data_IF_931375388291
#
_entry.id   IF_931375388291
#
_cell.length_a   1.000
_cell.length_b   1.000
_cell.length_c   1.000
_cell.angle_alpha   90.00
_cell.angle_beta   90.00
_cell.angle_gamma   90.00
#
_symmetry.space_group_name_H-M   'P 1'
#
loop_
_entity.id
_entity.type
_entity.pdbx_description
1 polymer ?
#
# COMPACT_ATOMS: atom_id res chain seq x y z
N UNK A 1 8.06 -17.08 5.69
CA UNK A 1 7.54 -16.29 4.84
C UNK A 1 7.51 -14.87 5.37
N UNK A 2 8.55 -14.32 4.78
CA UNK A 2 8.92 -13.00 5.02
C UNK A 2 8.39 -11.69 4.22
N UNK A 3 7.51 -10.65 4.92
CA UNK A 3 6.75 -9.77 4.76
C UNK A 3 6.94 -8.32 4.43
N UNK A 4 6.89 -7.26 3.50
CA UNK A 4 7.49 -6.00 3.47
C UNK A 4 6.29 -5.46 2.93
N UNK A 5 6.55 -4.24 3.76
CA UNK A 5 5.25 -3.24 3.29
C UNK A 5 6.18 -1.91 3.09
N UNK A 6 5.64 -1.41 1.62
CA UNK A 6 6.51 -0.55 1.29
C UNK A 6 5.13 1.04 1.20
N UNK A 7 5.74 2.26 1.54
CA UNK A 7 4.93 2.83 1.98
C UNK A 7 5.64 4.38 1.30
N UNK A 8 5.34 5.13 -0.37
CA UNK A 8 5.98 6.25 -0.76
C UNK A 8 5.45 7.38 -0.17
N UNK A 9 6.20 8.45 0.35
CA UNK A 9 6.13 9.35 1.38
C UNK A 9 5.98 10.96 1.04
N UNK A 10 5.53 11.62 0.60
CA UNK A 10 5.70 13.06 0.33
C UNK A 10 5.04 14.11 0.90
N UNK A 11 5.69 15.08 2.08
CA UNK A 11 5.47 15.58 3.19
C UNK A 11 4.02 14.94 3.29
N UNK A 12 4.33 14.44 4.54
CA UNK A 12 3.51 13.50 5.87
C UNK A 12 2.31 14.51 6.48
N UNK A 13 1.47 14.10 6.60
CA UNK A 13 0.54 14.28 7.90
C UNK A 13 0.76 13.51 9.17
N UNK A 14 -0.81 13.55 9.96
CA UNK A 14 -0.55 13.13 11.03
C UNK A 14 -0.82 11.67 10.51
N UNK A 15 -1.86 11.52 9.61
CA UNK A 15 -1.87 9.46 9.12
C UNK A 15 -1.11 8.63 8.97
N UNK A 16 0.07 9.14 8.35
CA UNK A 16 1.19 8.41 8.67
C UNK A 16 1.47 7.90 9.46
N UNK A 17 1.70 8.86 10.55
CA UNK A 17 2.23 8.31 11.96
C UNK A 17 0.95 7.72 12.90
N UNK A 18 -0.10 7.27 12.14
CA UNK A 18 -1.33 6.69 12.64
C UNK A 18 -1.44 5.59 12.10
N UNK A 19 -0.90 5.37 10.60
CA UNK A 19 -0.56 4.55 10.05
C UNK A 19 -0.07 3.34 10.20
N UNK A 20 1.26 3.93 10.97
CA UNK A 20 2.84 3.13 11.57
C UNK A 20 2.67 2.71 12.00
N UNK A 21 1.83 3.25 13.08
CA UNK A 21 1.23 2.97 14.90
C UNK A 21 0.99 1.71 14.63
N UNK A 22 0.09 1.39 13.88
CA UNK A 22 -1.16 0.26 14.03
C UNK A 22 -0.56 -0.76 13.19
N UNK A 23 0.46 -0.37 11.95
CA UNK A 23 0.92 -1.38 11.26
C UNK A 23 2.04 -1.96 11.91
N UNK A 24 2.44 -1.12 13.38
CA UNK A 24 3.70 -2.20 14.39
C UNK A 24 3.05 -2.59 15.69
N UNK A 25 1.68 -2.79 15.27
CA UNK A 25 0.74 -3.35 16.28
C UNK A 25 -0.28 -4.46 15.13
N UNK A 26 0.12 -5.02 14.09
CA UNK A 26 -0.57 -6.11 14.01
C UNK A 26 -0.51 -7.51 14.29
N UNK A 27 -1.53 -8.25 14.23
CA UNK A 27 -1.73 -9.73 14.55
C UNK A 27 -0.77 -10.66 13.63
N UNK A 28 -0.47 -10.44 12.68
CA UNK A 28 0.86 -10.49 11.55
C UNK A 28 2.31 -9.27 11.88
N UNK A 29 3.11 -9.59 11.93
CA UNK A 29 3.88 -8.12 11.86
C UNK A 29 4.72 -8.72 10.37
N UNK A 30 4.81 -7.35 10.12
CA UNK A 30 5.34 -7.28 8.85
C UNK A 30 6.81 -7.31 9.37
N UNK A 31 8.32 -7.94 8.63
CA UNK A 31 9.41 -8.37 8.63
C UNK A 31 10.15 -6.68 8.64
N UNK A 32 9.91 -5.73 7.65
CA UNK A 32 10.48 -4.69 6.96
C UNK A 32 9.11 -3.69 6.67
N UNK A 33 9.09 -2.18 6.87
CA UNK A 33 8.27 -1.43 6.78
C UNK A 33 9.33 -0.27 5.73
N UNK A 34 9.57 -0.25 4.48
CA UNK A 34 10.02 0.85 3.90
C UNK A 34 9.03 2.15 3.54
N UNK A 35 9.81 3.04 3.81
CA UNK A 35 9.26 4.57 3.97
C UNK A 35 10.14 4.90 2.79
N UNK A 36 9.72 5.30 1.81
CA UNK A 36 10.51 5.67 0.05
C UNK A 36 10.09 6.91 -0.03
N UNK A 37 10.76 8.40 0.65
CA UNK A 37 10.79 9.27 1.36
C UNK A 37 11.25 10.56 -0.01
N UNK A 38 9.64 10.66 -0.95
CA UNK A 38 10.52 11.99 -2.22
C UNK A 38 10.55 13.32 -1.01
N UNK A 39 11.68 13.76 -2.01
CA UNK A 39 11.61 15.16 -1.64
C UNK A 39 12.16 16.01 -2.58
N UNK A 40 11.69 17.25 -2.88
CA UNK A 40 12.24 18.52 -3.57
C UNK A 40 13.34 19.20 -3.04
N UNK A 41 12.93 19.49 -1.79
CA UNK A 41 13.82 20.03 -0.73
C UNK A 41 14.68 19.59 0.72
N UNK A 42 15.81 20.21 0.98
CA UNK A 42 15.94 19.29 1.90
C UNK A 42 15.09 18.94 3.15
N UNK A 43 14.56 20.27 3.64
CA UNK A 43 13.47 19.95 4.87
C UNK A 43 12.28 18.73 4.59
N UNK A 44 11.96 18.58 3.11
CA UNK A 44 11.41 17.82 2.67
C UNK A 44 11.98 15.98 3.07
N UNK A 45 13.01 15.74 3.51
CA UNK A 45 13.95 14.79 4.31
C UNK A 45 13.95 14.73 5.86
N UNK A 46 13.08 15.58 6.07
CA UNK A 46 12.63 15.49 8.23
C UNK A 46 12.01 14.83 8.74
N UNK A 47 12.31 13.23 8.78
CA UNK A 47 11.56 12.08 9.36
C UNK A 47 11.41 12.63 10.88
N UNK A 48 9.90 12.61 11.27
CA UNK A 48 9.92 12.38 12.83
C UNK A 48 10.41 11.14 13.77
N UNK A 49 10.99 11.58 14.81
CA UNK A 49 12.07 10.35 15.70
C UNK A 49 10.67 9.10 15.33
N UNK A 50 9.52 9.37 15.21
CA UNK A 50 9.10 8.05 15.91
C UNK A 50 8.78 7.06 14.68
N UNK A 51 9.43 6.94 13.70
CA UNK A 51 9.74 6.46 12.55
C UNK A 51 10.81 5.84 12.83
N UNK A 52 11.45 5.77 13.72
CA UNK A 52 13.04 5.36 14.05
C UNK A 52 12.99 3.59 14.91
N UNK A 53 11.48 2.92 14.43
CA UNK A 53 11.14 1.14 15.11
C UNK A 53 12.58 0.85 14.04
N UNK A 54 13.48 -0.45 14.71
CA UNK A 54 13.94 -1.17 14.07
C UNK A 54 13.90 -1.73 12.44
N UNK A 55 12.18 -2.25 12.55
CA UNK A 55 11.78 -2.62 11.68
C UNK A 55 11.21 -1.37 10.02
N UNK A 56 11.44 -0.40 10.60
CA UNK A 56 11.72 0.88 9.28
C UNK A 56 13.04 1.26 9.09
N UNK A 57 12.58 0.78 7.74
CA UNK A 57 13.79 1.27 6.63
C UNK A 57 13.78 2.77 6.21
N UNK A 58 14.20 3.69 6.19
CA UNK A 58 13.95 5.19 5.31
C UNK A 58 14.95 5.35 4.04
N UNK A 59 14.47 5.08 2.70
CA UNK A 59 15.18 6.01 1.68
C UNK A 59 14.75 7.03 1.32
N UNK A 60 15.73 7.90 0.70
CA UNK A 60 15.03 8.80 -0.13
C UNK A 60 15.15 9.11 -1.22
N UNK A 61 14.16 9.37 -2.28
CA UNK A 61 14.66 9.47 -3.80
C UNK A 61 14.23 10.90 -4.08
N UNK A 62 14.58 11.30 -4.62
CA UNK A 62 14.32 12.82 -5.49
C UNK A 62 13.32 12.50 -6.10
N UNK A 63 11.84 13.56 -6.09
CA UNK A 63 10.73 13.38 -6.56
C UNK A 63 10.53 13.76 -8.07
N UNK A 64 11.26 14.79 -8.41
CA UNK A 64 11.77 14.20 -10.13
C UNK A 64 12.37 13.23 -10.70
N UNK A 65 12.44 11.86 -10.20
CA UNK A 65 12.92 10.56 -10.36
C UNK A 65 11.75 9.75 -10.04
N UNK A 66 10.94 10.28 -8.93
CA UNK A 66 9.91 9.61 -8.97
C UNK A 66 8.76 9.31 -9.74
N UNK A 67 8.51 7.60 -10.68
CA UNK A 67 7.94 7.23 -11.39
C UNK A 67 7.04 5.86 -10.14
N UNK A 68 5.69 6.33 -10.39
CA UNK A 68 4.72 5.27 -9.40
C UNK A 68 4.92 3.92 -9.89
N UNK A 69 5.10 3.65 -11.33
CA UNK A 69 5.18 2.42 -11.78
C UNK A 69 6.57 2.10 -11.87
N UNK A 70 7.50 2.39 -12.09
CA UNK A 70 8.91 2.08 -12.55
C UNK A 70 9.49 2.25 -11.49
N UNK A 71 8.79 2.88 -9.95
CA UNK A 71 9.58 2.79 -8.61
C UNK A 71 8.89 1.41 -7.80
N UNK A 72 7.86 0.93 -8.17
CA UNK A 72 7.55 -0.05 -7.75
C UNK A 72 7.98 -1.72 -8.36
N UNK A 73 8.07 -1.29 -9.31
CA UNK A 73 9.22 -2.42 -10.17
C UNK A 73 10.43 -2.43 -9.36
N UNK A 74 10.89 -1.41 -9.63
CA UNK A 74 12.38 -1.26 -8.98
C UNK A 74 12.23 -1.99 -8.02
N UNK A 75 11.69 -1.29 -7.04
CA UNK A 75 11.65 -2.27 -5.74
C UNK A 75 11.01 -3.39 -5.37
N UNK A 76 10.07 -3.95 -6.07
CA UNK A 76 9.59 -5.39 -6.07
C UNK A 76 11.43 -6.34 -6.69
N UNK A 77 12.41 -5.81 -7.59
CA UNK A 77 13.55 -6.25 -7.95
C UNK A 77 14.32 -6.48 -7.03
N UNK A 78 14.31 -5.77 -5.73
CA UNK A 78 15.52 -5.58 -5.17
C UNK A 78 15.27 -6.48 -3.92
N UNK A 79 14.00 -6.50 -3.04
CA UNK A 79 13.50 -7.01 -2.65
C UNK A 79 13.48 -8.79 -2.74
N UNK A 80 14.22 -9.39 -1.59
CA UNK A 80 14.02 -10.81 -1.50
C UNK A 80 13.03 -11.18 -0.48
N UNK A 81 11.70 -10.85 -0.46
CA UNK A 81 10.83 -11.09 -0.13
C UNK A 81 9.94 -12.04 -0.54
N UNK A 82 9.21 -12.54 0.37
CA UNK A 82 7.78 -13.68 -0.50
C UNK A 82 7.06 -12.59 -0.80
N UNK A 83 5.95 -11.49 0.36
CA UNK A 83 4.75 -10.66 -0.25
C UNK A 83 5.43 -9.44 0.43
N UNK A 84 5.31 -8.45 -0.81
CA UNK A 84 5.05 -6.99 -0.57
C UNK A 84 4.20 -6.67 -0.84
N UNK A 85 3.66 -5.89 0.23
CA UNK A 85 2.83 -4.66 0.57
C UNK A 85 2.55 -3.37 0.03
N UNK A 86 1.93 -2.96 -0.83
CA UNK A 86 2.11 -1.27 -1.58
C UNK A 86 1.30 -0.83 -0.38
N UNK A 87 1.52 0.41 0.30
CA UNK A 87 0.42 1.08 0.49
C UNK A 87 0.46 2.47 0.40
N UNK A 88 -0.55 3.33 0.28
CA UNK A 88 -0.46 5.18 0.39
C UNK A 88 -0.09 5.38 2.11
N UNK A 89 0.67 6.33 1.77
CA UNK A 89 0.63 7.40 3.28
C UNK A 89 -0.66 7.59 4.02
N UNK A 90 -1.71 7.69 3.42
CA UNK A 90 -2.88 8.25 3.97
C UNK A 90 -3.87 7.33 4.09
N UNK A 91 -3.27 6.09 4.20
CA UNK A 91 -4.15 4.67 3.95
C UNK A 91 -3.68 4.26 6.02
N UNK A 92 -4.68 4.12 6.48
CA UNK A 92 -4.75 3.44 7.79
C UNK A 92 -5.17 2.14 8.10
N UNK A 93 -4.66 0.93 8.45
CA UNK A 93 -5.33 0.08 8.93
C UNK A 93 -6.55 0.14 10.09
N UNK A 94 -7.56 -0.48 9.84
CA UNK A 94 -8.34 0.02 10.01
C UNK A 94 -8.55 -1.17 11.33
N UNK A 95 -7.66 -2.17 11.77
CA UNK A 95 -7.74 -2.90 12.79
C UNK A 95 -6.17 -3.46 12.85
N UNK A 96 -6.08 -4.01 13.88
CA UNK A 96 -4.64 -5.32 13.68
C UNK A 96 -5.07 -6.64 12.40
N UNK A 97 -5.87 -6.73 12.08
CA UNK A 97 -5.31 -8.20 11.05
C UNK A 97 -5.63 -7.65 9.79
N UNK A 98 -5.23 -6.27 8.94
CA UNK A 98 -4.89 -5.49 8.29
C UNK A 98 -3.72 -7.03 7.14
N UNK A 99 -2.65 -6.87 7.51
CA UNK A 99 -1.40 -7.96 6.98
C UNK A 99 -2.58 -9.31 7.08
N UNK A 100 -2.27 -10.10 7.93
CA UNK A 100 -2.97 -11.20 8.02
C UNK A 100 -3.92 -11.46 6.70
N UNK A 101 -4.86 -10.46 6.52
CA UNK A 101 -6.07 -10.27 5.81
C UNK A 101 -5.45 -10.63 4.39
N UNK A 102 -4.62 -9.50 4.29
CA UNK A 102 -3.82 -9.58 2.40
C UNK A 102 -2.58 -10.81 2.45
N UNK A 103 -2.13 -11.43 3.37
CA UNK A 103 -1.42 -12.37 3.37
C UNK A 103 -1.84 -13.62 3.04
N UNK A 104 -3.23 -14.58 4.18
CA UNK A 104 -3.97 -15.44 3.98
C UNK A 104 -4.08 -15.72 2.63
N UNK A 105 -5.05 -15.61 1.73
CA UNK A 105 -5.08 -15.74 0.71
C UNK A 105 -4.01 -16.60 -0.45
N UNK A 106 -2.79 -16.15 -0.19
CA UNK A 106 -1.43 -16.69 -0.95
C UNK A 106 -1.24 -18.22 -0.46
N UNK A 107 -1.57 -18.37 0.74
CA UNK A 107 -1.61 -20.08 1.54
C UNK A 107 -1.97 -21.09 0.23
N UNK A 108 -3.18 -20.21 -1.26
CA UNK A 108 -3.11 -20.84 -2.41
C UNK A 108 -2.05 -19.96 -3.61
N UNK A 109 -1.34 -21.23 -3.60
CA UNK A 109 -0.42 -21.13 -4.82
C UNK A 109 -1.10 -20.33 -6.47
N UNK A 110 -1.79 -20.39 -6.80
CA UNK A 110 -2.76 -19.51 -7.62
C UNK A 110 -2.66 -18.18 -7.32
N UNK A 111 -2.66 -17.73 -6.16
CA UNK A 111 -2.83 -16.07 -5.73
C UNK A 111 -1.42 -15.93 -6.30
N UNK A 112 -1.90 -14.59 -7.00
CA UNK A 112 -0.65 -13.78 -7.16
C UNK A 112 -0.89 -12.08 -6.80
N UNK A 113 -2.01 -11.96 -6.68
CA UNK A 113 -2.23 -10.36 -6.28
C UNK A 113 -3.48 -10.48 -5.18
N UNK A 114 -3.89 -9.91 -3.89
CA UNK A 114 -4.74 -9.16 -3.53
C UNK A 114 -4.43 -7.76 -2.58
N UNK A 115 -6.29 -7.55 -2.97
CA UNK A 115 -6.40 -6.18 -2.53
C UNK A 115 -6.80 -5.82 -1.18
N UNK A 116 -6.83 -5.17 -0.30
CA UNK A 116 -7.75 -4.65 0.52
C UNK A 116 -8.27 -3.54 -0.03
N UNK A 117 -9.49 -3.75 0.58
CA UNK A 117 -10.80 -2.50 0.17
C UNK A 117 -11.04 -1.08 1.35
N UNK A 118 -10.74 -0.43 0.58
CA UNK A 118 -10.60 1.20 0.71
C UNK A 118 -12.20 1.40 1.23
N UNK A 119 -11.66 1.67 2.49
CA UNK A 119 -13.52 2.42 3.30
C UNK A 119 -13.04 4.13 3.21
N UNK A 120 -14.37 4.73 3.67
CA UNK A 120 -14.78 5.87 3.15
C UNK A 120 -14.47 5.78 5.23
N UNK A 121 -13.96 7.59 5.55
CA UNK A 121 -14.48 8.02 6.28
C UNK A 121 -15.55 8.84 6.22
N UNK A 122 -15.82 9.42 7.77
CA UNK A 122 -16.91 10.59 7.73
C UNK A 122 -17.03 11.74 7.04
N UNK A 123 -15.51 11.92 6.71
CA UNK A 123 -15.42 13.21 6.16
C UNK A 123 -15.47 12.86 4.52
N UNK A 124 -15.81 11.98 4.28
CA UNK A 124 -15.82 11.57 2.53
C UNK A 124 -17.35 11.84 2.26
N UNK A 125 -16.77 12.61 0.71
CA UNK A 125 -18.02 12.88 0.01
C UNK A 125 -19.14 12.18 -0.52
N UNK A 126 -20.24 12.37 -0.60
CA UNK A 126 -21.32 11.18 -0.67
C UNK A 126 -21.04 10.66 -2.64
N UNK A 127 -20.32 11.15 -3.57
CA UNK A 127 -20.02 10.83 -4.83
C UNK A 127 -18.60 10.36 -4.48
N UNK A 128 -17.69 10.45 -3.51
CA UNK A 128 -16.55 9.43 -3.31
C UNK A 128 -16.83 8.32 -2.55
N UNK A 129 -17.77 8.21 -1.63
CA UNK A 129 -18.45 7.30 -1.31
C UNK A 129 -19.23 6.12 -1.89
N UNK A 130 -19.79 6.58 -3.30
CA UNK A 130 -20.67 5.94 -4.37
C UNK A 130 -19.14 5.49 -5.05
N UNK A 131 -18.38 6.27 -5.07
CA UNK A 131 -17.12 5.41 -6.41
C UNK A 131 -16.13 4.36 -5.49
N UNK A 132 -16.06 4.88 -4.19
CA UNK A 132 -15.31 3.77 -3.37
C UNK A 132 -16.20 2.67 -3.50
N UNK A 133 -17.54 2.35 -2.86
CA UNK A 133 -18.16 1.46 -2.74
C UNK A 133 -18.73 0.86 -4.08
N UNK A 134 -18.44 1.56 -5.27
CA UNK A 134 -18.25 0.31 -6.52
C UNK A 134 -17.33 -0.37 -6.83
N UNK A 135 -15.82 0.57 -6.72
CA UNK A 135 -14.36 -0.35 -6.82
C UNK A 135 -13.79 -1.35 -6.03
N UNK A 136 -14.69 -0.90 -4.50
CA UNK A 136 -14.30 -1.82 -3.78
C UNK A 136 -15.74 -2.39 -2.88
N UNK A 137 -16.62 -3.05 -3.15
CA UNK A 137 -17.69 -3.91 -2.67
C UNK A 137 -17.20 -4.45 -1.57
N UNK A 138 -18.56 -4.44 -0.50
CA UNK A 138 -18.21 -5.37 0.81
C UNK A 138 -17.71 -6.65 0.50
N UNK A 139 -18.15 -7.02 -0.41
CA UNK A 139 -18.18 -8.65 -0.80
C UNK A 139 -16.78 -8.54 -1.29
N UNK A 140 -15.93 -9.97 -0.71
CA UNK A 140 -14.94 -10.15 -1.90
C UNK A 140 -15.14 -11.21 -2.98
N UNK A 141 -14.25 -11.00 -4.06
CA UNK A 141 -14.41 -11.07 -5.04
C UNK A 141 -13.08 -11.59 -5.52
N UNK A 142 -12.75 -12.89 -6.43
CA UNK A 142 -11.65 -13.60 -6.74
C UNK A 142 -11.88 -13.51 -8.35
N UNK A 143 -11.05 -12.97 -9.44
CA UNK A 143 -10.79 -12.72 -10.52
C UNK A 143 -9.31 -13.85 -10.95
N UNK A 144 -9.32 -14.72 -12.22
CA UNK A 144 -8.63 -15.26 -12.95
C UNK A 144 -8.17 -14.71 -14.31
N UNK A 145 -7.00 -14.86 -13.98
CA UNK A 145 -6.03 -13.96 -15.35
C UNK A 145 -7.22 -14.42 -16.60
N UNK A 146 -7.10 -15.39 -16.91
CA UNK A 146 -8.26 -15.58 -18.00
C UNK A 146 -9.73 -14.87 -18.26
N UNK A 147 -10.06 -14.99 -17.37
CA UNK A 147 -11.26 -14.11 -17.24
C UNK A 147 -11.23 -12.26 -17.34
N UNK A 148 -9.83 -11.83 -17.00
CA UNK A 148 -10.23 -10.50 -17.02
C UNK A 148 -9.29 -10.04 -18.17
N UNK A 149 -9.10 -11.31 -18.92
CA UNK A 149 -8.51 -10.49 -20.26
C UNK A 149 -9.82 -10.70 -21.45
N UNK A 150 -10.96 -11.40 -21.30
CA UNK A 150 -12.14 -11.20 -21.60
C UNK A 150 -13.19 -10.20 -21.74
N UNK A 151 -12.67 -9.56 -20.31
CA UNK A 151 -13.23 -8.15 -19.75
C UNK A 151 -12.64 -7.05 -19.94
N UNK A 152 -11.75 -7.07 -20.62
CA UNK A 152 -10.42 -5.65 -20.46
C UNK A 152 -10.94 -5.00 -22.23
N UNK A 153 -11.39 -3.76 -21.85
CA UNK A 153 -11.77 -3.46 -22.99
C UNK A 153 -11.22 -2.21 -23.23
N UNK A 154 -10.16 -2.20 -23.54
CA UNK A 154 -9.18 -0.74 -23.70
C UNK A 154 -9.51 0.41 -23.81
N UNK A 155 -10.79 0.44 -24.71
CA UNK A 155 -11.40 1.75 -24.77
C UNK A 155 -12.23 2.48 -23.42
N UNK A 156 -12.16 1.49 -21.96
CA UNK A 156 -12.84 2.19 -21.09
C UNK A 156 -11.79 2.90 -19.93
N UNK A 157 -10.42 2.63 -20.75
CA UNK A 157 -9.01 3.02 -19.42
C UNK A 157 -8.22 3.96 -20.77
N UNK A 158 -8.96 5.29 -21.26
CA UNK A 158 -8.85 6.37 -22.31
C UNK A 158 -8.60 7.57 -20.57
N UNK A 159 -7.60 7.81 -19.89
CA UNK A 159 -7.40 9.21 -19.21
C UNK A 159 -6.15 9.92 -20.02
#
# INVERSE_FOLDING_TARGET
>A
MNIEIVIPVFRPDGRLKMSIERLLRQSVMPDRILLEVLYENPIDREIPEIYMDKRIEVRYTPKEEYDRAGSRDAILRELDSDIVIFMVQTAIPQNRYLVEKLTEPFKEERTAVVYGRHMTDDECSPIECCVRQFNYPPKGMTKSFGRYRKAWNPDIFQF
#
